data_IF_646751645877
#
_entry.id   IF_646751645877
#
_cell.length_a   1.000
_cell.length_b   1.000
_cell.length_c   1.000
_cell.angle_alpha   90.00
_cell.angle_beta   90.00
_cell.angle_gamma   90.00
#
_symmetry.space_group_name_H-M   'P 1'
#
loop_
_entity.id
_entity.type
_entity.pdbx_description
1 polymer ?
#
# COMPACT_ATOMS: atom_id res chain seq x y z
N UNK A 1 -68.21 6.71 0.59
CA UNK A 1 -66.87 7.56 0.30
C UNK A 1 -66.28 8.30 1.07
N UNK A 2 -65.28 7.59 1.25
CA UNK A 2 -63.89 7.40 2.44
C UNK A 2 -62.61 7.36 1.41
N UNK A 3 -61.92 8.48 0.84
CA UNK A 3 -60.80 7.96 0.53
C UNK A 3 -59.24 8.37 1.50
N UNK A 4 -58.96 7.19 2.30
CA UNK A 4 -57.47 7.12 3.17
C UNK A 4 -56.34 7.00 1.99
N UNK A 5 -55.68 8.63 1.47
CA UNK A 5 -54.35 8.07 0.94
C UNK A 5 -53.32 7.79 2.47
N UNK A 6 -52.34 6.70 1.26
CA UNK A 6 -51.42 6.67 2.12
C UNK A 6 -50.48 6.61 1.73
N UNK A 7 -49.51 7.94 2.31
CA UNK A 7 -48.51 8.57 1.28
C UNK A 7 -46.84 7.54 1.93
N UNK A 8 -46.81 6.86 1.02
CA UNK A 8 -45.40 5.89 1.68
C UNK A 8 -44.06 7.54 1.50
N UNK A 9 -43.67 7.33 2.59
CA UNK A 9 -42.08 8.22 2.48
C UNK A 9 -41.15 6.84 2.45
N UNK A 10 -40.81 7.03 1.21
CA UNK A 10 -39.52 6.52 0.55
C UNK A 10 -38.52 7.21 0.78
N UNK A 11 -37.96 6.70 2.62
CA UNK A 11 -36.83 6.83 3.05
C UNK A 11 -35.41 6.57 1.86
N UNK A 12 -35.52 7.49 1.04
CA UNK A 12 -34.11 7.47 0.56
C UNK A 12 -32.66 7.53 1.12
N UNK A 13 -32.26 6.80 1.07
CA UNK A 13 -30.83 6.75 2.20
C UNK A 13 -30.01 7.60 1.13
N UNK A 14 -29.65 8.82 0.98
CA UNK A 14 -28.62 8.82 0.39
C UNK A 14 -27.14 8.48 0.73
N UNK A 15 -26.72 8.02 0.26
CA UNK A 15 -25.45 7.52 0.48
C UNK A 15 -24.52 8.79 0.67
N UNK A 16 -23.78 9.48 1.80
CA UNK A 16 -23.09 10.63 1.75
C UNK A 16 -22.30 10.40 0.87
N UNK A 17 -21.33 11.64 -0.13
CA UNK A 17 -20.23 11.12 -0.41
C UNK A 17 -19.18 10.93 0.35
N UNK A 18 -18.51 9.68 0.61
CA UNK A 18 -17.21 9.40 1.25
C UNK A 18 -16.47 10.57 0.91
N UNK A 19 -15.89 11.36 2.35
CA UNK A 19 -15.41 12.74 2.30
C UNK A 19 -13.78 12.25 1.92
N UNK A 20 -13.77 12.40 0.74
CA UNK A 20 -12.21 11.87 -0.53
C UNK A 20 -10.91 13.27 0.19
N UNK A 21 -11.80 14.12 1.02
CA UNK A 21 -10.20 14.77 1.58
C UNK A 21 -8.84 14.42 1.66
N UNK A 22 -9.01 13.14 2.76
CA UNK A 22 -7.60 12.68 2.51
C UNK A 22 -6.76 11.88 2.01
N UNK A 23 -7.73 11.66 1.13
CA UNK A 23 -6.64 10.70 -0.02
C UNK A 23 -5.97 11.33 -1.11
N UNK A 24 -6.52 12.99 -1.50
CA UNK A 24 -6.05 13.96 -2.03
C UNK A 24 -4.64 14.08 -1.51
N UNK A 25 -4.28 14.06 -0.43
CA UNK A 25 -2.99 14.91 0.21
C UNK A 25 -2.03 13.73 0.56
N UNK A 26 -2.24 12.07 -0.08
CA UNK A 26 -1.47 11.01 -0.29
C UNK A 26 -0.16 11.41 -1.08
N UNK A 27 -0.26 11.67 -1.66
CA UNK A 27 0.90 12.47 -2.88
C UNK A 27 1.95 13.41 -1.93
N UNK A 28 1.53 13.78 -1.03
CA UNK A 28 2.31 14.52 -0.37
C UNK A 28 2.83 14.16 1.29
N UNK A 29 1.59 13.95 1.91
CA UNK A 29 2.05 13.82 3.06
C UNK A 29 2.65 12.58 2.98
N UNK A 30 2.84 11.22 2.45
CA UNK A 30 3.58 10.01 2.28
C UNK A 30 5.04 10.03 2.30
N UNK A 31 5.15 10.74 0.81
CA UNK A 31 6.77 11.16 1.12
C UNK A 31 7.17 12.17 2.24
N UNK A 32 6.92 13.24 2.94
CA UNK A 32 7.05 14.16 3.86
C UNK A 32 6.99 12.80 5.14
N UNK A 33 6.12 12.46 5.70
CA UNK A 33 6.07 11.12 6.47
C UNK A 33 7.31 10.13 6.57
N UNK A 34 7.45 9.58 5.22
CA UNK A 34 8.36 8.52 5.11
C UNK A 34 10.02 8.89 5.20
N UNK A 35 10.15 10.32 4.07
CA UNK A 35 11.24 11.06 4.85
C UNK A 35 11.65 11.59 6.36
N UNK A 36 10.66 12.21 6.85
CA UNK A 36 11.01 12.65 8.45
C UNK A 36 11.20 11.22 9.24
N UNK A 37 10.51 9.45 8.62
CA UNK A 37 11.01 8.79 9.47
C UNK A 37 12.19 8.32 9.23
N UNK A 38 12.89 8.34 7.76
CA UNK A 38 14.33 8.41 7.00
C UNK A 38 15.56 8.97 8.05
N UNK A 39 15.04 10.18 7.87
CA UNK A 39 15.77 10.83 9.10
C UNK A 39 15.81 10.66 10.67
N UNK A 40 14.64 10.30 11.06
CA UNK A 40 14.34 9.69 12.47
C UNK A 40 15.66 8.68 12.36
N UNK A 41 16.25 7.48 11.65
CA UNK A 41 17.04 6.64 11.56
C UNK A 41 16.26 5.36 12.35
N UNK A 42 15.00 5.43 12.00
CA UNK A 42 14.28 3.76 12.86
C UNK A 42 15.28 2.78 12.49
N UNK A 43 15.76 2.04 13.35
CA UNK A 43 16.44 1.07 13.21
C UNK A 43 15.53 0.05 12.70
N UNK A 44 15.96 -0.99 11.71
CA UNK A 44 15.00 -2.19 11.60
C UNK A 44 16.13 -3.29 12.45
N UNK A 45 15.30 -4.22 12.80
CA UNK A 45 15.37 -5.22 13.52
C UNK A 45 14.21 -6.50 13.45
N UNK A 46 14.12 -7.04 13.36
CA UNK A 46 13.00 -8.44 13.11
C UNK A 46 12.62 -8.64 14.65
N UNK A 47 12.37 -7.84 15.90
CA UNK A 47 11.86 -7.38 16.96
C UNK A 47 10.27 -6.69 16.37
N UNK A 48 9.73 -7.12 17.31
CA UNK A 48 8.01 -6.15 17.14
C UNK A 48 8.29 -4.81 17.45
N UNK A 49 7.46 -4.40 15.79
CA UNK A 49 7.44 -3.09 15.95
C UNK A 49 8.52 -2.49 15.14
N UNK A 50 9.96 -3.37 15.03
CA UNK A 50 11.30 -2.45 14.33
C UNK A 50 11.20 -3.61 12.54
N UNK A 51 10.16 -4.26 12.58
CA UNK A 51 10.06 -5.06 11.58
C UNK A 51 9.52 -4.33 10.70
N UNK A 52 9.28 -4.94 9.11
CA UNK A 52 8.55 -4.34 7.51
C UNK A 52 7.76 -4.05 8.13
N UNK A 53 6.61 -4.54 8.97
CA UNK A 53 4.99 -3.87 8.78
C UNK A 53 5.14 -3.14 10.51
N UNK A 54 6.21 -3.69 10.99
CA UNK A 54 5.99 -2.17 12.01
C UNK A 54 6.89 -1.14 11.85
N UNK A 55 7.23 -0.93 10.63
CA UNK A 55 7.64 0.59 9.83
C UNK A 55 6.43 0.93 9.26
N UNK A 56 5.70 -0.08 8.60
CA UNK A 56 4.28 0.68 8.15
C UNK A 56 3.28 1.29 8.94
N UNK A 57 3.12 -0.17 9.98
CA UNK A 57 2.69 0.83 10.96
C UNK A 57 2.77 2.37 11.90
N UNK A 58 4.06 2.79 12.03
CA UNK A 58 4.06 4.05 12.20
C UNK A 58 4.31 5.23 10.87
N UNK A 59 4.18 4.43 9.95
CA UNK A 59 3.94 5.44 8.79
C UNK A 59 1.98 5.75 8.77
N UNK A 60 1.05 4.81 9.61
CA UNK A 60 -0.35 4.67 9.53
C UNK A 60 -0.56 5.45 10.86
N UNK A 61 -0.19 5.27 12.26
CA UNK A 61 0.18 6.53 12.90
C UNK A 61 0.20 7.76 12.76
N UNK A 62 1.09 7.97 11.62
CA UNK A 62 1.54 9.67 10.94
C UNK A 62 0.29 9.93 10.35
N UNK A 63 -0.22 8.75 9.57
CA UNK A 63 -1.24 9.49 8.89
C UNK A 63 -2.49 9.56 9.48
N UNK A 64 -2.93 8.37 10.75
CA UNK A 64 -3.89 8.93 11.14
C UNK A 64 -4.25 10.07 11.69
N UNK A 65 -2.66 10.75 12.59
CA UNK A 65 -2.59 12.26 12.96
C UNK A 65 -3.03 13.40 11.86
N UNK A 66 -2.78 13.12 10.76
CA UNK A 66 -3.35 14.12 9.52
C UNK A 66 -4.85 14.18 9.22
N UNK A 67 -5.32 12.68 8.99
CA UNK A 67 -6.52 12.23 8.73
C UNK A 67 -7.20 11.01 9.38
N UNK A 68 -7.98 11.15 10.47
CA UNK A 68 -8.32 9.73 10.93
C UNK A 68 -9.42 8.81 10.41
N UNK A 69 -10.03 8.93 8.85
CA UNK A 69 -11.02 8.84 8.39
C UNK A 69 -10.33 7.94 7.22
N UNK A 70 -8.83 7.21 7.43
CA UNK A 70 -8.27 6.34 6.83
C UNK A 70 -8.70 4.91 7.25
N UNK A 71 -9.14 3.66 6.56
CA UNK A 71 -9.66 2.85 6.77
C UNK A 71 -8.17 1.83 7.13
N UNK A 72 -7.51 2.10 7.91
CA UNK A 72 -5.94 1.11 8.58
C UNK A 72 -5.77 0.06 8.97
N UNK A 73 -5.25 -1.01 8.70
CA UNK A 73 -5.14 -2.07 9.90
C UNK A 73 -4.71 -2.09 10.79
N UNK A 74 -4.99 -2.36 12.00
CA UNK A 74 -4.70 -2.30 13.70
C UNK A 74 -3.86 -3.04 13.39
N UNK A 75 -3.29 -3.19 14.46
CA UNK A 75 -1.60 -3.77 15.37
C UNK A 75 -1.51 -5.05 15.37
N UNK A 76 -3.18 -5.82 15.52
CA UNK A 76 -3.14 -7.07 15.41
C UNK A 76 -2.55 -7.50 13.45
N UNK A 77 -2.53 -7.14 12.41
CA UNK A 77 -1.90 -6.93 11.45
C UNK A 77 -0.36 -6.60 11.80
N UNK A 78 0.37 -8.36 12.54
CA UNK A 78 1.65 -7.94 13.09
C UNK A 78 2.67 -8.12 11.57
N UNK A 79 2.72 -9.14 10.57
CA UNK A 79 3.42 -9.14 9.74
C UNK A 79 2.83 -8.73 8.44
N UNK A 80 3.91 -8.88 7.06
CA UNK A 80 3.52 -8.70 5.77
C UNK A 80 1.95 -9.42 5.20
N UNK A 81 1.96 -10.61 5.93
CA UNK A 81 0.73 -11.92 5.18
C UNK A 81 -0.34 -11.28 5.66
N UNK A 82 -0.38 -10.75 7.27
CA UNK A 82 -1.46 -10.39 7.73
C UNK A 82 -2.15 -9.18 7.40
N UNK A 83 -1.12 -7.89 6.91
CA UNK A 83 -1.36 -6.80 6.52
C UNK A 83 -1.73 -6.94 4.92
N UNK A 84 -1.24 -7.83 4.52
CA UNK A 84 -1.98 -8.17 3.02
C UNK A 84 -3.65 -9.21 3.32
N UNK A 85 -3.33 -9.92 4.50
CA UNK A 85 -4.55 -10.76 4.42
C UNK A 85 -5.98 -9.87 4.87
N UNK A 86 -5.76 -8.59 5.78
CA UNK A 86 -6.61 -7.56 5.45
C UNK A 86 -7.08 -6.88 4.38
N UNK A 87 -5.95 -6.37 3.76
CA UNK A 87 -6.35 -5.74 2.34
C UNK A 87 -7.19 -6.73 0.90
N UNK A 88 -7.04 -7.94 1.50
CA UNK A 88 -7.60 -8.94 0.87
C UNK A 88 -9.11 -8.84 0.91
N UNK A 89 -9.16 -9.33 2.45
CA UNK A 89 -10.48 -8.99 3.42
C UNK A 89 -11.42 -8.10 2.99
N UNK A 90 -10.78 -6.91 3.11
CA UNK A 90 -11.61 -5.33 2.36
C UNK A 90 -11.87 -5.41 1.04
N UNK A 91 -11.35 -6.23 0.18
CA UNK A 91 -11.23 -5.80 -1.09
C UNK A 91 -10.35 -4.85 -1.66
N UNK A 92 -9.16 -4.31 -1.07
CA UNK A 92 -8.43 -3.58 -1.72
C UNK A 92 -6.83 -4.18 -2.50
N UNK A 93 -6.65 -5.38 -1.88
CA UNK A 93 -5.87 -6.18 -2.44
C UNK A 93 -5.45 -6.32 -4.16
N UNK A 94 -5.10 -5.99 -4.99
CA UNK A 94 -4.60 -6.46 -6.66
C UNK A 94 -3.19 -7.13 -6.38
N UNK A 95 -3.45 -8.77 -7.16
CA UNK A 95 -2.66 -8.98 -7.53
C UNK A 95 -1.50 -8.60 -8.80
N UNK A 96 -0.08 -9.10 -8.76
CA UNK A 96 0.81 -8.71 -10.01
C UNK A 96 1.00 -9.26 -10.88
N UNK A 97 -0.04 -9.74 -11.89
CA UNK A 97 0.64 -10.57 -12.83
C UNK A 97 1.25 -10.22 -13.91
N UNK A 98 1.43 -9.02 -14.15
CA UNK A 98 2.14 -8.54 -15.19
C UNK A 98 2.38 -6.81 -13.91
N UNK A 99 4.17 -6.85 -13.81
CA UNK A 99 4.48 -5.75 -13.09
C UNK A 99 4.76 -4.16 -13.74
N UNK A 100 5.07 -4.28 -15.56
CA UNK A 100 4.80 -3.05 -16.23
C UNK A 100 3.76 -2.27 -16.00
N UNK A 101 2.40 -3.31 -16.18
CA UNK A 101 1.12 -2.99 -16.32
C UNK A 101 0.82 -2.10 -15.00
N UNK A 102 1.20 -2.95 -14.10
CA UNK A 102 1.01 -2.76 -12.61
C UNK A 102 1.29 -1.72 -12.31
N UNK A 103 2.86 -1.33 -12.26
CA UNK A 103 3.36 0.02 -11.97
C UNK A 103 2.68 0.98 -12.85
N UNK A 104 1.91 0.78 -13.34
CA UNK A 104 1.27 2.28 -14.18
C UNK A 104 -0.16 2.97 -13.16
N UNK A 105 -0.68 1.81 -12.37
CA UNK A 105 -1.53 1.93 -11.13
C UNK A 105 -1.20 2.64 -10.27
N UNK A 106 0.15 2.38 -9.66
CA UNK A 106 0.99 3.05 -8.58
C UNK A 106 1.23 3.96 -8.39
N UNK A 107 0.50 4.42 -7.11
CA UNK A 107 0.93 5.82 -6.75
C UNK A 107 1.31 5.98 -5.19
N UNK A 108 1.26 7.24 -4.67
CA UNK A 108 1.75 6.91 -3.73
C UNK A 108 1.05 6.89 -2.34
N UNK A 109 1.60 6.07 -1.15
CA UNK A 109 0.20 5.69 -0.05
C UNK A 109 -0.27 4.07 -0.48
N UNK A 110 0.36 3.57 -1.29
CA UNK A 110 0.28 2.34 -1.71
C UNK A 110 1.08 1.43 -1.34
N UNK A 111 0.60 0.45 -0.55
CA UNK A 111 1.47 -0.74 -0.70
C UNK A 111 1.94 -1.69 -1.46
N UNK A 112 2.97 -2.12 -1.14
CA UNK A 112 3.65 -3.24 -2.57
C UNK A 112 3.82 -4.32 -1.75
N UNK A 113 3.44 -5.78 -1.65
CA UNK A 113 4.17 -6.88 -0.96
C UNK A 113 4.83 -7.63 -2.05
N UNK A 114 5.85 -8.37 -1.00
CA UNK A 114 6.71 -8.96 -1.99
C UNK A 114 7.07 -10.85 -1.61
N UNK A 115 7.56 -11.40 -2.47
CA UNK A 115 7.81 -13.04 -2.46
C UNK A 115 8.76 -13.04 -2.79
N UNK A 116 9.49 -14.27 -2.07
CA UNK A 116 10.94 -15.26 -3.03
C UNK A 116 10.56 -15.97 -4.07
N UNK A 117 9.12 -16.29 -4.31
CA UNK A 117 8.70 -16.98 -5.29
C UNK A 117 7.65 -15.74 -6.05
N UNK A 118 7.59 -15.89 -7.73
CA UNK A 118 6.42 -15.45 -8.80
C UNK A 118 5.00 -15.77 -7.99
N UNK A 119 3.95 -14.85 -8.08
CA UNK A 119 2.65 -15.26 -8.05
C UNK A 119 2.50 -16.56 -9.23
N UNK A 120 1.62 -17.63 -8.14
CA UNK A 120 0.78 -19.08 -9.05
C UNK A 120 0.20 -18.32 -9.78
N UNK A 121 -0.32 -19.15 -10.74
CA UNK A 121 -1.20 -18.77 -11.90
C UNK A 121 -2.45 -19.52 -11.02
N UNK A 122 -3.48 -18.65 -10.64
CA UNK A 122 -4.94 -18.80 -9.84
C UNK A 122 -4.64 -18.71 -8.20
N UNK A 123 -3.90 -18.17 -8.10
CA UNK A 123 -3.13 -18.31 -6.73
C UNK A 123 -3.78 -16.97 -6.29
N UNK A 124 -5.00 -16.52 -5.02
CA UNK A 124 -5.84 -15.52 -4.17
C UNK A 124 -4.83 -14.72 -3.70
N UNK A 125 -4.30 -15.23 -2.59
CA UNK A 125 -2.94 -14.42 -2.05
C UNK A 125 -1.40 -15.09 -2.17
N UNK A 126 -0.83 -14.75 -2.16
CA UNK A 126 0.86 -15.46 -2.39
C UNK A 126 0.90 -15.70 -0.93
N UNK A 127 1.15 -17.12 -0.62
CA UNK A 127 1.29 -17.49 1.18
C UNK A 127 2.97 -16.97 1.01
N UNK A 128 3.63 -16.91 0.44
CA UNK A 128 5.34 -16.58 0.42
C UNK A 128 5.30 -15.19 0.24
N UNK A 129 4.25 -14.18 0.49
CA UNK A 129 4.45 -12.75 0.93
C UNK A 129 5.56 -12.63 2.43
N UNK A 130 6.72 -12.11 2.21
CA UNK A 130 8.16 -12.02 3.15
C UNK A 130 8.29 -10.53 3.30
N UNK A 131 7.84 -9.40 2.86
CA UNK A 131 8.03 -7.90 2.83
C UNK A 131 7.15 -7.41 1.90
N UNK A 132 7.02 -6.13 3.02
CA UNK A 132 5.91 -5.00 2.24
C UNK A 132 7.00 -3.49 2.32
N UNK A 133 6.51 -2.81 2.13
CA UNK A 133 6.75 -0.87 1.79
C UNK A 133 5.72 -0.10 1.42
N UNK A 134 5.63 0.97 1.85
CA UNK A 134 5.42 1.85 0.70
C UNK A 134 5.66 2.73 0.16
N UNK A 135 4.64 2.78 -1.18
CA UNK A 135 5.16 3.74 -2.21
C UNK A 135 4.98 4.93 -1.66
N UNK A 136 6.25 6.11 -1.86
CA UNK A 136 6.48 7.47 -1.67
C UNK A 136 6.74 8.32 -3.01
N UNK A 137 6.91 8.00 -4.01
CA UNK A 137 6.96 8.58 -5.46
C UNK A 137 7.08 7.57 -6.63
N UNK A 138 6.64 7.91 -7.89
CA UNK A 138 7.01 7.40 -9.09
C UNK A 138 7.74 8.14 -9.79
N UNK A 139 8.85 7.48 -10.33
CA UNK A 139 9.90 8.04 -11.76
C UNK A 139 9.51 7.52 -12.60
N UNK A 140 8.70 8.39 -13.50
CA UNK A 140 8.44 8.35 -14.70
C UNK A 140 9.23 8.44 -16.10
N UNK A 141 9.66 8.14 -17.22
CA UNK A 141 10.53 8.04 -18.27
C UNK A 141 10.46 9.30 -18.84
N UNK A 142 11.05 9.49 -20.06
CA UNK A 142 11.22 10.71 -20.58
C UNK A 142 9.51 10.93 -21.66
N UNK A 143 8.72 10.03 -22.10
CA UNK A 143 7.62 9.88 -22.57
C UNK A 143 6.59 9.89 -21.31
N UNK A 144 6.73 9.89 -20.45
CA UNK A 144 5.59 9.89 -19.00
C UNK A 144 4.81 9.08 -19.13
N UNK A 145 4.50 8.12 -20.13
CA UNK A 145 3.73 6.16 -20.17
C UNK A 145 4.54 5.72 -19.31
N UNK A 146 5.61 5.85 -19.32
CA UNK A 146 6.55 4.77 -18.33
C UNK A 146 7.11 4.64 -17.17
N UNK A 147 6.65 3.85 -16.67
CA UNK A 147 7.31 3.99 -15.18
C UNK A 147 8.84 3.56 -15.30
N UNK A 148 9.44 4.30 -14.68
CA UNK A 148 10.73 3.49 -14.94
C UNK A 148 11.59 3.69 -13.08
N UNK A 149 10.61 3.94 -12.31
CA UNK A 149 11.20 3.48 -11.46
C UNK A 149 10.43 3.83 -10.18
N UNK A 150 9.69 3.28 -8.76
CA UNK A 150 8.94 3.20 -7.71
C UNK A 150 9.93 3.10 -6.66
N UNK A 151 9.67 4.56 -5.98
CA UNK A 151 10.27 4.72 -4.78
C UNK A 151 9.26 4.26 -3.53
N UNK A 152 9.92 3.71 -2.97
CA UNK A 152 9.07 2.88 -2.26
C UNK A 152 10.27 3.03 -0.13
N UNK A 153 9.31 3.37 0.32
CA UNK A 153 9.41 3.50 1.93
C UNK A 153 9.52 1.63 2.31
N UNK A 154 10.71 1.45 3.27
CA UNK A 154 10.51 0.09 4.02
C UNK A 154 11.59 -0.17 4.85
N UNK A 155 11.47 -1.17 6.08
CA UNK A 155 12.71 -1.79 5.84
C UNK A 155 13.80 -2.71 5.40
N UNK A 156 15.21 -2.42 5.07
CA UNK A 156 15.89 -3.46 4.21
C UNK A 156 16.40 -4.89 4.94
N UNK A 157 16.94 -4.47 5.80
CA UNK A 157 17.54 -5.66 6.23
C UNK A 157 17.98 -5.77 8.13
N UNK A 158 17.91 -6.65 9.19
CA UNK A 158 18.04 -6.49 10.12
C UNK A 158 19.04 -5.63 10.40
N UNK A 159 19.75 -4.57 11.44
CA UNK A 159 20.41 -3.82 11.53
C UNK A 159 20.60 -2.62 10.68
N UNK A 160 20.23 -2.25 10.05
CA UNK A 160 20.13 -1.08 9.04
C UNK A 160 18.88 -0.17 9.92
N UNK A 161 18.89 0.82 9.02
CA UNK A 161 18.13 2.14 9.08
C UNK A 161 16.66 2.13 8.13
N UNK A 162 15.69 1.98 8.03
CA UNK A 162 14.41 1.76 7.53
C UNK A 162 14.72 3.55 6.44
N UNK A 163 14.67 2.91 5.18
CA UNK A 163 14.74 4.52 4.71
C UNK A 163 13.69 4.06 3.04
N UNK A 164 13.77 5.49 2.22
CA UNK A 164 13.26 5.07 1.32
C UNK A 164 14.24 4.59 -0.10
N UNK A 165 14.02 3.64 -1.24
CA UNK A 165 14.80 3.23 -1.96
C UNK A 165 14.39 3.27 -3.32
N UNK A 166 14.81 3.03 -4.70
CA UNK A 166 14.36 3.05 -6.36
C UNK A 166 14.23 1.36 -6.26
N UNK A 167 13.06 0.97 -6.77
CA UNK A 167 13.12 0.07 -7.47
C UNK A 167 12.63 0.24 -8.84
N UNK A 168 13.80 -0.17 -9.91
CA UNK A 168 13.96 -0.01 -10.93
C UNK A 168 13.80 -0.78 -11.91
N UNK A 169 12.72 -0.46 -13.11
CA UNK A 169 12.65 -1.46 -14.01
C UNK A 169 13.66 -1.89 -14.71
N UNK A 170 13.85 -3.59 -14.90
CA UNK A 170 14.93 -4.31 -15.09
C UNK A 170 14.73 -4.61 -16.30
N UNK A 171 13.35 -4.53 -16.72
CA UNK A 171 13.66 -4.88 -18.41
C UNK A 171 12.98 -6.37 -18.71
N UNK A 172 13.14 -7.10 -17.20
CA UNK A 172 12.14 -8.31 -17.10
C UNK A 172 11.37 -8.04 -16.76
N UNK A 173 10.02 -8.89 -17.46
CA UNK A 173 8.84 -8.77 -16.99
C UNK A 173 8.31 -9.35 -15.55
N UNK A 174 9.16 -10.50 -15.44
CA UNK A 174 8.63 -10.98 -13.87
C UNK A 174 9.11 -10.50 -12.65
N UNK A 175 10.46 -9.74 -13.02
CA UNK A 175 11.50 -9.29 -12.24
C UNK A 175 11.63 -7.37 -11.85
N UNK A 176 10.59 -6.29 -12.86
CA UNK A 176 10.36 -5.01 -12.81
C UNK A 176 10.36 -4.96 -11.69
N UNK A 177 10.56 -4.20 -11.02
CA UNK A 177 10.39 -3.45 -9.77
C UNK A 177 10.28 -4.59 -8.48
N UNK A 178 11.26 -5.33 -8.39
CA UNK A 178 11.72 -6.24 -7.63
C UNK A 178 12.76 -5.62 -6.40
N UNK A 179 12.26 -5.83 -5.28
CA UNK A 179 13.19 -5.86 -4.42
C UNK A 179 13.95 -6.70 -3.54
N UNK A 180 14.88 -6.36 -4.75
CA UNK A 180 16.23 -7.26 -5.07
C UNK A 180 15.87 -8.80 -5.05
N UNK A 181 15.99 -10.06 -4.38
CA UNK A 181 15.61 -11.22 -5.02
C UNK A 181 14.07 -11.47 -4.77
N UNK A 182 13.12 -10.55 -3.97
CA UNK A 182 11.80 -10.43 -4.47
C UNK A 182 11.19 -10.16 -5.31
N UNK A 183 9.75 -10.66 -5.68
CA UNK A 183 9.07 -10.34 -6.75
C UNK A 183 8.25 -9.50 -5.63
N UNK A 184 7.42 -8.35 -6.72
CA UNK A 184 6.71 -7.81 -6.25
C UNK A 184 5.12 -8.70 -6.59
N UNK A 185 4.58 -8.85 -5.72
CA UNK A 185 3.39 -10.12 -6.12
C UNK A 185 2.41 -9.60 -5.64
N UNK A 186 1.85 -8.65 -4.94
CA UNK A 186 0.70 -8.02 -4.79
C UNK A 186 1.26 -6.01 -4.33
N UNK A 187 -0.45 -5.42 -4.32
CA UNK A 187 -0.24 -4.10 -3.78
C UNK A 187 -2.01 -3.42 -3.13
N UNK A 188 -1.83 -2.49 -2.86
CA UNK A 188 -3.04 -2.14 -1.65
C UNK A 188 -2.83 -0.80 -2.22
N UNK A 189 -3.90 -0.44 -2.06
CA UNK A 189 -4.60 1.24 -2.03
C UNK A 189 -4.89 0.91 0.24
N UNK A 190 -4.30 2.00 0.29
CA UNK A 190 -5.11 2.47 2.06
C UNK A 190 -5.84 3.70 1.64
N UNK A 191 -7.32 3.41 2.21
CA UNK A 191 -8.61 3.99 1.46
C UNK A 191 -8.93 4.53 2.91
#
# INVERSE_FOLDING_TARGET
>A
MLITSFIWSVLLLTTLPGDNSCKKNLDTWVPEIANRLSRDSIWYDARKGTDCSGMMHRLFDSLEQRCSNFELPDRSCRDSRALAAYYHKIGNLELVSDPHKSAKQVRPGMLLFFSYTPLAKGQKIPEGICHVGMVTGIQEGPDRNQVIGIELFHGHRPGTVASISTLRDTGKSTKAYSNGTQYWVAYAAID
#
